data_IF_659615299024
#
_entry.id   IF_659615299024
#
_cell.length_a   1.000
_cell.length_b   1.000
_cell.length_c   1.000
_cell.angle_alpha   90.00
_cell.angle_beta   90.00
_cell.angle_gamma   90.00
#
_symmetry.space_group_name_H-M   'P 1'
#
loop_
_entity.id
_entity.type
_entity.pdbx_description
1 polymer ?
#
# COMPACT_ATOMS: atom_id res chain seq x y z
N UNK A 1 18.13 80.22 29.94
CA UNK A 1 17.48 79.65 31.13
C UNK A 1 16.28 78.73 30.65
N UNK A 2 16.48 77.33 31.00
CA UNK A 2 14.77 76.61 31.56
C UNK A 2 13.75 76.40 30.69
N UNK A 3 13.40 75.28 29.99
CA UNK A 3 13.04 73.89 30.36
C UNK A 3 12.00 73.74 29.55
N UNK A 4 12.82 72.53 28.12
CA UNK A 4 11.83 71.54 28.14
C UNK A 4 10.58 71.32 28.38
N UNK A 5 9.67 71.11 27.89
CA UNK A 5 8.13 69.81 28.24
C UNK A 5 7.52 69.05 27.00
N UNK A 6 8.35 68.12 26.98
CA UNK A 6 8.22 66.79 25.62
C UNK A 6 6.73 66.58 26.35
N UNK A 7 5.70 66.30 25.62
CA UNK A 7 4.58 65.23 26.16
C UNK A 7 5.09 63.84 25.26
N UNK A 8 5.19 62.85 26.39
CA UNK A 8 4.93 61.55 25.73
C UNK A 8 3.65 61.37 26.47
N UNK A 9 2.98 59.73 25.57
CA UNK A 9 2.41 58.88 26.39
C UNK A 9 1.10 58.98 25.18
N UNK A 10 0.66 57.46 25.15
CA UNK A 10 1.36 55.86 25.19
C UNK A 10 0.53 55.49 23.96
N UNK A 11 1.12 54.66 23.09
CA UNK A 11 0.51 53.53 22.18
C UNK A 11 0.23 52.49 23.02
N UNK A 12 -1.17 51.92 23.59
CA UNK A 12 -1.14 50.41 24.08
C UNK A 12 -1.28 49.69 22.33
N UNK A 13 -0.26 49.20 22.43
CA UNK A 13 -0.20 48.34 21.72
C UNK A 13 -0.81 46.45 23.16
N UNK A 14 -1.85 46.74 22.12
CA UNK A 14 -2.35 44.88 22.24
C UNK A 14 -1.95 43.82 21.99
N UNK A 15 -0.70 43.22 22.44
CA UNK A 15 -0.17 41.91 21.57
C UNK A 15 -1.24 40.75 22.06
N UNK A 16 -1.60 40.33 20.89
CA UNK A 16 -2.64 39.17 21.53
C UNK A 16 -1.34 38.14 20.68
N UNK A 17 -1.00 37.51 20.84
CA UNK A 17 0.03 35.89 20.27
C UNK A 17 -1.22 34.88 21.18
N UNK A 18 -1.44 35.08 19.99
CA UNK A 18 -2.81 33.82 19.46
C UNK A 18 -1.56 32.87 18.85
N UNK A 19 -1.15 31.88 20.10
CA UNK A 19 -0.83 30.61 19.70
C UNK A 19 -1.80 29.76 19.00
N UNK A 20 -1.94 29.63 17.84
CA UNK A 20 -2.42 28.62 17.45
C UNK A 20 -2.30 27.57 18.05
N UNK A 21 -2.33 27.09 19.80
CA UNK A 21 -3.09 25.42 19.92
C UNK A 21 -3.73 24.89 19.21
N UNK A 22 -4.14 24.90 18.24
CA UNK A 22 -5.47 23.89 17.53
C UNK A 22 -4.99 22.15 17.02
N UNK A 23 -5.43 21.54 17.95
CA UNK A 23 -4.65 20.17 18.18
C UNK A 23 -4.00 19.16 16.98
N UNK A 24 -2.85 18.67 17.32
CA UNK A 24 -3.13 17.35 16.83
C UNK A 24 -4.23 16.38 16.96
N UNK A 25 -5.22 16.77 15.63
CA UNK A 25 -6.12 15.84 15.79
C UNK A 25 -5.42 14.61 15.14
N UNK A 26 -5.87 14.08 16.36
CA UNK A 26 -5.12 12.50 16.40
C UNK A 26 -6.55 12.27 14.98
N UNK A 27 -5.93 12.16 13.63
CA UNK A 27 -7.12 11.52 12.62
C UNK A 27 -6.87 10.21 13.20
N UNK A 28 -8.43 9.67 13.25
CA UNK A 28 -9.09 8.66 14.06
C UNK A 28 -9.15 7.89 12.49
N UNK A 29 -7.47 7.38 12.06
CA UNK A 29 -7.44 6.66 10.61
C UNK A 29 -8.55 5.48 10.84
N UNK A 30 -9.37 5.92 9.78
CA UNK A 30 -10.13 3.92 9.64
C UNK A 30 -9.07 3.35 9.68
N UNK A 31 -9.67 1.98 9.71
CA UNK A 31 -9.16 0.59 9.33
C UNK A 31 -9.33 0.33 8.09
N UNK A 32 -10.25 1.13 7.16
CA UNK A 32 -10.32 1.30 5.79
C UNK A 32 -8.75 1.48 5.41
N UNK A 33 -8.52 0.47 4.47
CA UNK A 33 -7.38 0.89 3.19
C UNK A 33 -7.14 1.27 2.23
N UNK A 34 -8.89 0.76 1.79
CA UNK A 34 -8.93 1.22 -0.02
C UNK A 34 -10.38 1.84 0.20
N UNK A 35 -10.73 2.47 -0.84
CA UNK A 35 -11.55 3.18 -0.67
C UNK A 35 -12.34 2.95 -2.62
N UNK A 36 -13.16 2.32 -2.68
CA UNK A 36 -13.58 1.75 -4.46
C UNK A 36 -15.24 1.89 -4.32
N UNK A 37 -15.76 2.88 -4.95
CA UNK A 37 -17.28 3.22 -5.77
C UNK A 37 -17.92 3.73 -4.11
N UNK A 38 -17.03 4.43 -3.03
CA UNK A 38 -17.77 4.90 -1.62
C UNK A 38 -17.86 3.52 -0.66
N UNK A 39 -17.51 2.50 -0.92
CA UNK A 39 -17.36 1.03 -0.23
C UNK A 39 -15.67 1.09 0.41
N UNK A 40 -15.50 1.24 1.63
CA UNK A 40 -14.31 0.41 2.13
C UNK A 40 -13.75 -0.93 2.61
N UNK A 41 -12.31 -0.92 1.69
CA UNK A 41 -12.09 -2.46 2.14
C UNK A 41 -11.48 -2.15 2.93
N UNK A 42 -11.07 -3.69 3.75
CA UNK A 42 -9.83 -3.60 4.53
C UNK A 42 -9.63 -4.89 4.33
N UNK A 43 -7.74 -4.93 5.00
CA UNK A 43 -6.92 -6.44 4.46
C UNK A 43 -7.90 -7.33 5.44
N UNK A 44 -8.82 -6.76 6.44
CA UNK A 44 -9.57 -8.29 7.25
C UNK A 44 -10.74 -8.33 6.76
N UNK A 45 -10.92 -8.14 5.54
CA UNK A 45 -12.67 -8.75 4.89
C UNK A 45 -12.21 -10.22 4.00
N UNK A 46 -13.05 -11.17 4.67
CA UNK A 46 -13.40 -12.50 3.62
C UNK A 46 -14.03 -11.83 2.21
N UNK A 47 -14.20 -13.28 1.61
CA UNK A 47 -15.08 -13.88 0.32
C UNK A 47 -16.20 -13.02 0.65
N UNK A 48 -16.74 -13.46 1.40
CA UNK A 48 -18.30 -13.04 2.18
C UNK A 48 -18.64 -11.64 2.17
N UNK A 49 -17.67 -10.84 2.90
CA UNK A 49 -17.76 -9.73 2.89
C UNK A 49 -17.73 -8.70 2.02
N UNK A 50 -16.41 -9.45 1.05
CA UNK A 50 -16.58 -8.24 -0.47
C UNK A 50 -17.63 -8.62 -1.18
N UNK A 51 -17.95 -9.58 -1.33
CA UNK A 51 -19.35 -10.15 -1.73
C UNK A 51 -20.36 -9.36 -1.53
N UNK A 52 -21.12 -9.24 -0.24
CA UNK A 52 -21.44 -8.33 0.45
C UNK A 52 -21.67 -6.78 0.32
N UNK A 53 -20.85 -6.29 0.17
CA UNK A 53 -19.98 -5.28 -0.22
C UNK A 53 -20.35 -4.48 -1.47
N UNK A 54 -19.94 -5.47 -2.62
CA UNK A 54 -19.47 -5.59 -3.82
C UNK A 54 -20.51 -6.57 -4.99
N UNK A 55 -21.81 -7.11 -4.21
CA UNK A 55 -22.44 -8.03 -5.09
C UNK A 55 -22.73 -8.13 -6.02
N UNK A 56 -22.91 -6.37 -6.86
CA UNK A 56 -23.11 -6.43 -8.87
C UNK A 56 -22.03 -6.23 -8.82
N UNK A 57 -20.77 -6.31 -8.27
CA UNK A 57 -19.57 -6.17 -9.16
C UNK A 57 -18.44 -7.14 -8.75
N UNK A 58 -18.58 -8.18 -7.41
CA UNK A 58 -18.15 -8.96 -7.33
C UNK A 58 -18.23 -10.27 -8.44
N UNK A 59 -16.98 -10.55 -9.09
CA UNK A 59 -16.38 -11.66 -9.73
C UNK A 59 -15.77 -12.83 -9.03
N UNK A 60 -16.18 -13.71 -8.67
CA UNK A 60 -15.16 -15.53 -8.02
C UNK A 60 -14.76 -15.82 -9.65
N UNK A 61 -13.26 -15.39 -9.44
CA UNK A 61 -12.76 -16.22 -11.31
C UNK A 61 -12.20 -17.63 -10.57
N UNK A 62 -12.38 -18.11 -9.25
CA UNK A 62 -12.38 -19.61 -9.16
C UNK A 62 -11.09 -19.58 -7.78
N UNK A 63 -10.75 -20.80 -7.53
CA UNK A 63 -9.43 -21.06 -6.94
C UNK A 63 -8.85 -21.48 -8.16
N UNK A 64 -7.18 -21.13 -8.11
CA UNK A 64 -6.24 -20.89 -8.94
C UNK A 64 -5.25 -21.88 -8.23
N UNK A 65 -4.62 -22.78 -9.01
CA UNK A 65 -3.67 -23.03 -8.44
C UNK A 65 -2.23 -22.63 -8.66
N UNK A 66 -1.49 -21.65 -8.55
CA UNK A 66 -0.60 -21.02 -9.20
C UNK A 66 0.56 -22.16 -10.14
N UNK A 67 0.58 -22.25 -11.19
CA UNK A 67 1.57 -22.72 -11.94
C UNK A 67 2.83 -21.76 -11.88
N UNK A 68 3.51 -21.46 -11.09
CA UNK A 68 5.28 -20.83 -10.91
C UNK A 68 5.29 -21.38 -12.39
N UNK A 69 5.44 -20.86 -13.47
CA UNK A 69 5.92 -20.96 -14.71
C UNK A 69 6.40 -22.64 -15.05
N UNK A 70 5.78 -23.45 -16.15
CA UNK A 70 5.40 -24.57 -16.27
C UNK A 70 6.72 -25.28 -15.97
N UNK A 71 8.05 -24.33 -16.94
CA UNK A 71 8.86 -24.39 -17.45
C UNK A 71 10.07 -25.07 -16.20
N UNK A 72 9.73 -24.26 -14.92
CA UNK A 72 10.69 -24.77 -13.74
C UNK A 72 10.09 -24.85 -12.46
N UNK A 73 9.04 -25.53 -12.21
CA UNK A 73 8.70 -25.73 -10.73
C UNK A 73 7.48 -26.34 -10.37
N UNK A 74 7.59 -27.05 -9.91
CA UNK A 74 6.10 -28.08 -9.57
C UNK A 74 5.62 -27.48 -8.06
N UNK A 75 5.12 -26.75 -7.74
CA UNK A 75 4.68 -26.13 -6.48
C UNK A 75 3.88 -25.37 -6.56
N UNK A 76 2.69 -26.16 -5.93
CA UNK A 76 1.39 -25.16 -5.77
C UNK A 76 0.91 -24.53 -4.52
N UNK A 77 0.84 -23.13 -4.70
CA UNK A 77 0.33 -22.18 -3.82
C UNK A 77 -1.59 -22.90 -4.52
N UNK A 78 -2.17 -22.60 -3.29
CA UNK A 78 -3.36 -22.83 -3.53
C UNK A 78 -3.96 -21.06 -2.95
N UNK A 79 -4.68 -20.75 -4.25
CA UNK A 79 -5.32 -19.12 -3.92
C UNK A 79 -6.32 -19.29 -4.20
N UNK A 80 -8.15 -18.21 -4.01
CA UNK A 80 -8.42 -18.10 -4.65
C UNK A 80 -8.19 -16.55 -5.31
N UNK A 81 -8.97 -16.17 -6.44
CA UNK A 81 -8.74 -14.53 -7.27
C UNK A 81 -10.44 -14.54 -7.37
N UNK A 82 -10.64 -13.04 -7.13
CA UNK A 82 -12.06 -12.28 -7.31
C UNK A 82 -11.28 -10.89 -7.93
N UNK A 83 -12.46 -10.62 -9.07
CA UNK A 83 -12.47 -9.10 -9.17
C UNK A 83 -13.58 -8.24 -8.85
N UNK A 84 -12.93 -7.01 -8.53
CA UNK A 84 -14.44 -6.45 -7.83
C UNK A 84 -14.14 -5.76 -9.25
N UNK A 85 -15.11 -5.33 -10.53
CA UNK A 85 -15.26 -4.42 -11.52
C UNK A 85 -15.73 -2.99 -11.00
N UNK A 86 -15.14 -2.22 -12.07
CA UNK A 86 -15.21 -0.58 -11.74
C UNK A 86 -16.17 -0.27 -12.64
N UNK A 87 -17.20 -0.92 -12.16
CA UNK A 87 -18.36 -0.67 -13.01
C UNK A 87 -19.82 0.39 -12.66
N UNK A 88 -18.90 1.71 -12.67
CA UNK A 88 -19.58 2.86 -13.14
C UNK A 88 -20.69 2.40 -14.12
N UNK A 89 -20.45 1.76 -15.34
CA UNK A 89 -21.10 1.21 -16.30
C UNK A 89 -21.23 -0.16 -16.53
N UNK A 90 -20.58 -1.20 -15.80
CA UNK A 90 -20.85 -2.80 -16.37
C UNK A 90 -19.90 -3.52 -17.29
N UNK A 91 -18.56 -2.76 -17.96
CA UNK A 91 -17.90 -3.45 -19.04
C UNK A 91 -16.35 -3.77 -18.19
N UNK A 92 -16.07 -4.87 -18.22
CA UNK A 92 -14.51 -5.11 -17.84
C UNK A 92 -13.48 -4.46 -17.91
N UNK A 93 -13.46 -3.66 -19.27
CA UNK A 93 -12.59 -2.89 -19.75
C UNK A 93 -12.40 -1.75 -18.78
N UNK A 94 -13.51 -1.32 -17.85
CA UNK A 94 -12.91 0.08 -17.43
C UNK A 94 -12.20 0.03 -16.22
N UNK A 95 -11.70 -0.87 -15.82
CA UNK A 95 -10.82 -1.27 -14.90
C UNK A 95 -11.45 -2.63 -13.99
N UNK A 96 -10.67 -3.11 -12.72
CA UNK A 96 -10.84 -4.04 -11.83
C UNK A 96 -10.01 -3.77 -10.56
N UNK A 97 -10.58 -3.96 -9.71
CA UNK A 97 -9.25 -4.60 -8.18
C UNK A 97 -9.73 -6.06 -8.02
N UNK A 98 -8.27 -6.22 -8.36
CA UNK A 98 -7.95 -7.98 -8.46
C UNK A 98 -7.81 -8.01 -6.95
N UNK A 99 -8.45 -9.47 -6.52
CA UNK A 99 -8.53 -9.16 -4.97
C UNK A 99 -7.71 -10.84 -5.30
N UNK A 100 -6.69 -10.85 -4.58
CA UNK A 100 -6.29 -12.80 -3.82
C UNK A 100 -6.39 -13.37 -2.23
N UNK A 101 -6.66 -14.14 -2.70
CA UNK A 101 -6.78 -14.70 -1.09
C UNK A 101 -5.70 -15.96 -0.72
N UNK A 102 -5.50 -16.43 0.22
CA UNK A 102 -5.24 -17.45 0.49
C UNK A 102 -6.01 -17.86 1.84
N UNK A 103 -6.68 -19.45 2.04
CA UNK A 103 -7.68 -19.78 3.00
C UNK A 103 -8.39 -18.78 3.61
N UNK A 104 -8.95 -17.68 2.88
CA UNK A 104 -10.27 -17.10 2.95
C UNK A 104 -9.31 -15.42 3.63
N UNK A 105 -8.58 -15.87 3.73
CA UNK A 105 -7.46 -14.12 4.24
C UNK A 105 -6.95 -13.56 3.15
N UNK A 106 -7.73 -11.76 2.97
CA UNK A 106 -6.76 -11.26 1.84
C UNK A 106 -5.43 -11.38 1.99
N UNK A 107 -4.86 -11.59 0.73
CA UNK A 107 -3.26 -11.44 0.68
C UNK A 107 -2.88 -10.33 -0.10
N UNK A 108 -3.84 -10.40 -1.22
CA UNK A 108 -3.13 -8.99 -2.22
C UNK A 108 -4.56 -8.14 -2.97
N UNK A 109 -4.34 -7.01 -3.15
CA UNK A 109 -4.96 -6.28 -3.78
C UNK A 109 -4.14 -5.32 -4.69
N UNK A 110 -4.62 -5.71 -6.42
CA UNK A 110 -3.79 -5.23 -7.44
C UNK A 110 -5.24 -4.07 -8.48
N UNK A 111 -4.50 -2.96 -8.16
CA UNK A 111 -5.40 -1.63 -8.89
C UNK A 111 -4.95 -1.90 -10.67
N UNK A 112 -6.30 -2.08 -11.24
CA UNK A 112 -6.21 -1.88 -12.51
C UNK A 112 -7.17 -0.86 -13.08
N UNK A 113 -7.81 -0.04 -12.01
CA UNK A 113 -8.00 0.92 -12.05
C UNK A 113 -7.81 2.38 -11.11
N UNK A 114 -8.30 3.69 -11.42
CA UNK A 114 -7.59 4.52 -11.00
C UNK A 114 -9.25 5.32 -10.03
N UNK A 115 -10.08 4.19 -10.18
CA UNK A 115 -11.25 5.18 -9.27
C UNK A 115 -11.22 4.56 -7.75
N UNK A 116 -10.13 3.39 -7.61
CA UNK A 116 -9.82 3.11 -6.53
C UNK A 116 -8.47 3.70 -5.52
N UNK A 117 -8.57 4.30 -4.01
CA UNK A 117 -8.14 4.99 -3.72
C UNK A 117 -7.45 4.06 -2.42
N UNK A 118 -5.93 4.45 -2.48
CA UNK A 118 -5.37 3.82 -1.03
C UNK A 118 -4.93 5.33 -0.48
N UNK A 119 -5.36 5.77 0.54
CA UNK A 119 -4.84 6.89 1.54
C UNK A 119 -4.21 8.15 0.56
N UNK A 120 -5.56 8.70 -0.46
CA UNK A 120 -5.13 9.47 -1.44
C UNK A 120 -4.38 9.18 -2.91
N UNK A 121 -3.47 7.79 -2.47
CA UNK A 121 -2.64 7.38 -4.12
C UNK A 121 -3.90 6.75 -4.75
N UNK A 122 -3.70 6.95 -6.36
CA UNK A 122 -4.52 5.72 -7.58
C UNK A 122 -3.45 5.99 -8.30
N UNK A 123 -4.20 5.32 -9.19
CA UNK A 123 -3.16 5.00 -10.30
C UNK A 123 -3.30 6.46 -11.38
N UNK A 124 -2.08 7.05 -12.06
CA UNK A 124 -2.20 8.40 -12.15
C UNK A 124 -1.52 9.63 -11.32
N UNK A 125 -1.33 8.93 -9.95
CA UNK A 125 -0.99 9.60 -9.19
C UNK A 125 -0.04 10.47 -9.14
N UNK A 126 0.76 11.74 -9.91
CA UNK A 126 1.81 12.06 -9.95
C UNK A 126 3.44 11.74 -8.98
N UNK A 127 4.49 11.38 -9.26
CA UNK A 127 5.63 11.06 -8.37
C UNK A 127 5.30 12.70 -6.96
N UNK A 128 5.48 13.68 -6.98
CA UNK A 128 5.47 14.83 -6.37
C UNK A 128 4.42 14.72 -5.47
N UNK A 129 2.68 14.57 -5.98
CA UNK A 129 1.84 14.23 -5.29
C UNK A 129 1.84 13.14 -4.65
N UNK A 130 2.52 11.81 -4.98
CA UNK A 130 2.61 10.85 -3.91
C UNK A 130 3.69 10.98 -3.23
N UNK A 131 4.77 11.68 -2.85
CA UNK A 131 5.56 11.64 -1.90
C UNK A 131 5.61 12.83 -0.77
N UNK A 132 4.17 14.01 -1.76
CA UNK A 132 3.61 14.66 -0.66
C UNK A 132 2.52 13.76 0.89
N UNK A 133 1.68 12.59 -0.57
CA UNK A 133 0.58 12.13 0.16
C UNK A 133 1.03 11.19 1.38
N UNK A 134 1.91 10.60 0.42
CA UNK A 134 3.45 9.51 1.46
C UNK A 134 3.98 10.48 2.83
N UNK A 135 4.48 11.77 2.85
CA UNK A 135 4.88 12.60 3.76
C UNK A 135 6.40 12.27 3.15
N UNK A 136 6.99 12.31 2.09
CA UNK A 136 8.38 11.54 1.55
C UNK A 136 8.96 12.87 0.88
N UNK A 137 10.45 12.82 1.08
CA UNK A 137 10.75 13.70 0.03
C UNK A 137 10.97 12.90 -1.00
N UNK A 138 10.66 13.62 -2.22
CA UNK A 138 10.14 13.52 -3.27
C UNK A 138 11.66 12.20 -4.13
N UNK A 139 13.03 13.28 -3.53
CA UNK A 139 13.92 12.15 -3.90
C UNK A 139 14.08 10.98 -3.47
N UNK A 140 13.29 10.30 -2.52
CA UNK A 140 13.01 9.09 -1.68
C UNK A 140 12.01 8.11 -3.03
N UNK A 141 11.18 8.61 -4.28
CA UNK A 141 10.45 8.32 -4.74
C UNK A 141 11.13 8.23 -6.62
N UNK A 142 12.33 7.34 -7.09
CA UNK A 142 12.28 7.36 -8.53
C UNK A 142 11.94 6.75 -9.08
N UNK A 143 11.61 7.40 -10.64
CA UNK A 143 11.19 7.27 -11.76
C UNK A 143 11.88 5.56 -12.08
N UNK A 144 11.11 5.27 -12.89
CA UNK A 144 11.54 3.72 -13.31
C UNK A 144 11.93 2.69 -12.34
N UNK A 145 11.25 2.31 -11.44
CA UNK A 145 11.93 1.83 -10.18
C UNK A 145 10.44 1.28 -9.52
N UNK A 146 10.51 -0.05 -8.75
CA UNK A 146 9.60 -0.26 -7.92
C UNK A 146 9.99 0.36 -6.11
N UNK A 147 8.58 0.67 -5.44
CA UNK A 147 8.55 1.34 -3.98
C UNK A 147 7.85 0.51 -3.42
N UNK A 148 8.56 -0.03 -1.85
CA UNK A 148 7.86 -0.79 -1.46
C UNK A 148 7.74 0.38 -0.12
N UNK A 149 6.49 0.42 0.28
CA UNK A 149 6.42 1.11 1.35
C UNK A 149 5.54 0.29 2.66
N UNK A 150 6.19 0.35 3.59
CA UNK A 150 5.73 -0.79 4.96
C UNK A 150 5.22 0.10 5.89
N UNK A 151 3.74 -0.14 6.37
CA UNK A 151 3.17 0.53 7.24
C UNK A 151 2.55 -0.20 8.76
N UNK A 152 2.79 0.65 9.35
CA UNK A 152 2.78 -0.12 10.70
C UNK A 152 1.10 -0.08 11.29
N UNK A 153 0.84 -0.78 11.72
CA UNK A 153 -0.61 -1.74 12.00
C UNK A 153 -1.18 -0.60 13.28
N UNK A 154 -0.68 0.12 14.19
CA UNK A 154 -1.57 1.14 15.07
C UNK A 154 -1.73 2.34 14.62
N UNK A 155 -1.07 3.03 13.64
CA UNK A 155 -1.23 4.70 13.23
C UNK A 155 -0.89 4.78 11.88
N UNK A 156 -0.96 3.43 10.95
CA UNK A 156 -0.77 3.85 9.53
C UNK A 156 0.68 4.93 9.28
N UNK A 157 1.79 4.51 10.44
CA UNK A 157 2.55 5.35 10.04
C UNK A 157 3.52 4.60 9.03
N UNK A 158 4.50 5.42 7.65
CA UNK A 158 5.50 4.30 7.35
C UNK A 158 6.58 3.98 8.37
N UNK A 159 6.94 2.85 8.23
CA UNK A 159 7.84 2.11 9.33
C UNK A 159 9.41 2.15 8.40
N UNK A 160 8.99 2.13 6.70
CA UNK A 160 10.54 1.57 5.88
C UNK A 160 9.80 2.02 4.12
N UNK A 161 11.02 2.60 3.74
CA UNK A 161 10.69 2.79 2.04
C UNK A 161 11.79 2.15 1.59
N UNK A 162 11.73 1.34 0.68
CA UNK A 162 12.83 0.01 -0.20
C UNK A 162 12.06 0.67 -1.69
N UNK A 163 13.64 0.82 -2.58
CA UNK A 163 13.44 1.20 -3.58
C UNK A 163 14.38 0.01 -4.30
N UNK A 164 13.43 -0.93 -5.46
CA UNK A 164 14.20 -2.24 -5.73
C UNK A 164 14.52 -2.26 -7.51
N UNK A 165 15.22 -2.49 -7.99
CA UNK A 165 15.51 -2.12 -9.47
C UNK A 165 14.67 -3.05 -9.99
N UNK A 166 14.13 -2.96 -11.23
CA UNK A 166 13.41 -4.17 -12.44
C UNK A 166 13.98 -5.29 -11.99
N UNK A 167 15.88 -5.94 -12.16
CA UNK A 167 16.75 -6.86 -11.89
C UNK A 167 16.26 -7.69 -10.43
N UNK A 168 15.73 -7.13 -9.76
CA UNK A 168 15.31 -7.27 -8.33
C UNK A 168 14.12 -8.59 -8.52
N UNK A 169 13.41 -8.13 -9.51
CA UNK A 169 11.81 -8.54 -10.13
C UNK A 169 11.76 -9.24 -10.94
N UNK A 170 13.12 -9.54 -11.82
CA UNK A 170 12.65 -10.11 -13.50
C UNK A 170 11.96 -11.83 -13.21
N UNK A 171 11.83 -12.68 -11.77
CA UNK A 171 11.37 -12.99 -12.43
C UNK A 171 10.31 -14.38 -11.00
N UNK A 172 9.91 -13.07 -9.82
CA UNK A 172 9.31 -13.46 -8.98
C UNK A 172 7.65 -13.20 -9.09
N UNK A 173 6.79 -14.18 -8.83
CA UNK A 173 5.10 -13.41 -8.45
C UNK A 173 5.82 -12.33 -7.28
N UNK A 174 4.87 -11.45 -7.20
CA UNK A 174 5.33 -10.20 -6.54
C UNK A 174 5.29 -9.92 -5.46
N UNK A 175 4.65 -11.67 -4.56
CA UNK A 175 5.12 -11.55 -2.93
C UNK A 175 6.00 -12.54 -2.42
N UNK A 176 7.00 -13.37 -3.63
CA UNK A 176 8.01 -13.85 -3.27
C UNK A 176 9.14 -13.09 -2.90
N UNK A 177 9.39 -11.55 -3.65
CA UNK A 177 9.82 -10.43 -3.60
C UNK A 177 10.03 -10.05 -2.35
N UNK A 178 8.79 -9.99 -1.45
CA UNK A 178 8.93 -9.79 -0.32
C UNK A 178 9.55 -10.70 0.66
N UNK A 179 8.96 -11.73 0.60
CA UNK A 179 9.69 -12.89 1.16
C UNK A 179 11.39 -12.70 1.17
N UNK A 180 11.84 -12.50 -0.03
CA UNK A 180 13.06 -12.04 -0.26
C UNK A 180 13.77 -11.12 0.86
N UNK A 181 13.00 -10.18 0.38
CA UNK A 181 12.91 -8.66 1.59
C UNK A 181 13.40 -9.01 2.68
N UNK A 182 12.55 -9.96 3.64
CA UNK A 182 11.68 -10.66 4.66
C UNK A 182 13.24 -10.96 5.51
N UNK A 183 13.76 -12.03 4.36
CA UNK A 183 14.75 -12.64 4.64
C UNK A 183 16.32 -11.66 5.32
N UNK A 184 16.13 -10.64 4.92
CA UNK A 184 17.27 -10.00 5.04
C UNK A 184 17.27 -8.93 6.42
N UNK A 185 18.47 -9.36 7.16
CA UNK A 185 18.27 -9.07 8.64
C UNK A 185 17.66 -7.67 9.06
N UNK A 186 18.10 -6.37 8.31
CA UNK A 186 17.67 -5.60 8.64
C UNK A 186 15.95 -4.67 8.23
N UNK A 187 15.99 -5.93 7.67
CA UNK A 187 14.02 -6.00 7.26
C UNK A 187 13.58 -6.59 8.47
N UNK A 188 13.71 -7.41 9.13
CA UNK A 188 13.41 -8.31 10.46
C UNK A 188 12.19 -7.86 10.59
N UNK A 189 12.84 -6.86 11.40
CA UNK A 189 11.71 -5.65 12.57
C UNK A 189 10.83 -5.17 12.01
N UNK A 190 11.15 -4.76 10.52
CA UNK A 190 10.02 -3.89 9.66
C UNK A 190 8.86 -4.70 9.31
N UNK A 191 9.54 -5.71 9.27
CA UNK A 191 8.04 -6.78 8.77
C UNK A 191 7.59 -7.63 9.64
N UNK A 192 8.09 -7.83 11.19
CA UNK A 192 7.44 -8.75 11.89
C UNK A 192 6.54 -7.10 12.57
N UNK A 193 6.82 -5.90 12.38
CA UNK A 193 5.75 -4.80 13.18
C UNK A 193 4.86 -3.95 11.74
N UNK A 194 5.12 -4.03 10.36
CA UNK A 194 4.35 -3.94 9.48
C UNK A 194 3.04 -4.76 9.36
N UNK A 195 2.16 -4.26 9.15
CA UNK A 195 0.89 -5.07 9.19
C UNK A 195 0.71 -5.08 7.36
N UNK A 196 0.75 -4.20 6.47
CA UNK A 196 0.63 -4.11 4.96
C UNK A 196 1.70 -3.41 4.34
N UNK A 197 2.39 -3.86 3.01
CA UNK A 197 2.99 -3.22 2.21
C UNK A 197 2.15 -2.22 1.35
N UNK A 198 2.62 -1.02 0.52
CA UNK A 198 1.99 -0.88 -0.49
C UNK A 198 3.80 -0.81 -1.83
N UNK A 199 3.09 -1.06 -2.62
CA UNK A 199 3.72 -0.95 -3.84
C UNK A 199 3.26 -0.12 -4.76
N UNK A 200 4.51 0.27 -5.47
CA UNK A 200 3.81 0.87 -6.64
C UNK A 200 5.32 1.00 -7.60
N UNK A 201 5.04 1.09 -8.92
CA UNK A 201 6.03 1.99 -10.09
C UNK A 201 5.73 3.11 -10.31
N UNK A 202 7.17 4.06 -10.57
CA UNK A 202 6.54 5.14 -10.63
C UNK A 202 7.30 5.36 -12.86
N UNK A 203 6.19 5.64 -13.95
CA UNK A 203 6.66 5.53 -14.82
C UNK A 203 6.30 6.96 -15.62
N UNK A 204 7.11 7.46 -16.38
CA UNK A 204 6.82 8.73 -17.09
C UNK A 204 6.29 9.88 -15.91
N UNK A 205 6.52 9.45 -14.28
CA UNK A 205 6.16 10.79 -13.58
C UNK A 205 5.52 10.35 -12.89
N UNK A 206 4.22 9.47 -13.12
CA UNK A 206 3.11 9.18 -12.58
C UNK A 206 3.00 7.81 -12.24
N UNK A 207 2.48 7.08 -11.48
CA UNK A 207 2.16 5.48 -10.59
C UNK A 207 1.06 5.05 -11.81
N UNK A 208 1.85 3.83 -12.76
CA UNK A 208 1.31 3.59 -13.46
C UNK A 208 1.15 1.79 -12.91
N UNK A 209 1.02 1.34 -11.90
CA UNK A 209 1.30 0.38 -11.44
C UNK A 209 1.21 0.70 -9.31
N UNK A 210 0.04 0.04 -8.88
CA UNK A 210 -0.12 -0.09 -7.53
C UNK A 210 -0.92 -1.20 -6.77
N UNK A 211 -0.12 -1.78 -5.86
CA UNK A 211 -0.80 -2.58 -5.35
C UNK A 211 -0.83 -2.93 -4.07
N UNK A 212 -1.25 -3.40 -3.15
CA UNK A 212 -1.15 -3.85 -1.80
C UNK A 212 -1.35 -5.20 -1.47
N UNK A 213 0.15 -5.15 -0.06
CA UNK A 213 0.16 -6.54 0.54
C UNK A 213 -0.25 -6.47 1.99
N UNK A 214 -1.22 -7.96 1.81
CA UNK A 214 -1.04 -8.31 3.27
C UNK A 214 -0.13 -9.31 3.98
N UNK A 215 0.34 -8.60 5.10
CA UNK A 215 1.55 -9.41 5.36
C UNK A 215 1.57 -10.57 6.83
N UNK A 216 0.29 -10.54 7.07
CA UNK A 216 -0.19 -11.48 8.16
C UNK A 216 -0.52 -12.76 7.60
N UNK A 217 -1.01 -12.98 6.11
CA UNK A 217 -0.43 -14.57 5.83
C UNK A 217 1.18 -15.13 6.26
N UNK A 218 1.90 -14.32 5.62
CA UNK A 218 3.00 -14.43 5.70
C UNK A 218 3.59 -14.84 6.99
N UNK A 219 3.10 -14.17 8.13
CA UNK A 219 3.89 -14.44 9.51
C UNK A 219 2.74 -15.60 10.17
N UNK A 220 1.49 -15.71 9.83
CA UNK A 220 0.42 -16.96 10.24
C UNK A 220 0.50 -18.50 9.51
N UNK A 221 0.53 -18.40 8.49
CA UNK A 221 0.36 -19.41 7.05
C UNK A 221 2.24 -20.18 7.16
N UNK A 222 2.91 -21.25 8.37
CA UNK A 222 3.82 -21.60 7.45
C UNK A 222 4.02 -22.23 6.48
N UNK A 223 2.45 -23.14 5.92
CA UNK A 223 3.16 -23.53 4.37
C UNK A 223 3.22 -22.42 3.55
N UNK A 224 2.30 -21.09 3.61
CA UNK A 224 2.76 -20.68 2.44
C UNK A 224 4.08 -20.25 2.48
N UNK A 225 4.92 -19.72 3.78
CA UNK A 225 5.99 -19.64 3.87
C UNK A 225 6.95 -20.55 3.72
N UNK A 226 6.79 -21.41 3.80
CA UNK A 226 7.62 -22.86 3.47
C UNK A 226 7.97 -23.14 1.47
N UNK A 227 6.76 -22.47 1.27
CA UNK A 227 6.43 -22.68 -0.60
C UNK A 227 7.11 -21.67 -0.99
N UNK A 228 7.77 -20.41 -0.42
CA UNK A 228 7.91 -19.28 -0.49
C UNK A 228 9.49 -19.80 -0.20
N UNK A 229 9.99 -20.25 0.33
CA UNK A 229 11.26 -20.71 0.67
C UNK A 229 11.81 -22.05 -0.33
N UNK A 230 11.05 -22.79 -0.81
CA UNK A 230 11.21 -23.25 -1.76
C UNK A 230 11.54 -22.77 -3.33
N UNK A 231 10.65 -22.08 -3.40
CA UNK A 231 10.77 -21.17 -4.59
C UNK A 231 12.44 -20.61 -4.62
N UNK A 232 12.60 -19.94 -3.47
CA UNK A 232 13.83 -18.72 -3.59
C UNK A 232 15.09 -19.84 -3.62
N UNK A 233 14.97 -20.96 -3.17
CA UNK A 233 16.54 -21.58 -2.86
C UNK A 233 16.56 -22.61 -4.45
N UNK A 234 15.25 -23.24 -5.20
CA UNK A 234 15.39 -23.51 -6.45
C UNK A 234 15.93 -22.62 -7.17
N UNK A 235 15.34 -21.29 -7.15
CA UNK A 235 15.89 -20.31 -8.06
C UNK A 235 17.36 -19.68 -7.51
N UNK A 236 18.05 -20.23 -6.71
CA UNK A 236 19.21 -19.67 -6.52
C UNK A 236 20.17 -20.99 -6.94
N UNK A 237 19.41 -22.00 -7.04
CA UNK A 237 20.23 -23.59 -7.63
C UNK A 237 20.14 -23.83 -9.06
N UNK A 238 19.61 -22.90 -9.87
CA UNK A 238 19.29 -22.28 -11.17
C UNK A 238 20.45 -22.03 -12.11
#
# INVERSE_FOLDING_TARGET
MKKRKKKIIVLVGIFISMLCFTGCQKQSYSNSIIEFHGEELTLGDSHADLKDKFDDFYYDTGYHTMFADSDFYDTSYDFSEVEILDIANGNPEDGTLDVTFTKDTLLEIDFQTSEANIQGLTLGTSSDEAAQVLGLDESEIASDSYHYVFFDSSNHSILHVSDADEAFLYHSLSYASLYELQQKDEYKDTFDNAQYVLRFIIEDGEIEWLQVYNLEPLKTDESLLDDLQRFDKDRLAS
#
